data_IF_744423130599
#
_entry.id   IF_744423130599
#
_cell.length_a   1.000
_cell.length_b   1.000
_cell.length_c   1.000
_cell.angle_alpha   90.00
_cell.angle_beta   90.00
_cell.angle_gamma   90.00
#
_symmetry.space_group_name_H-M   'P 1'
#
loop_
_entity.id
_entity.type
_entity.pdbx_description
1 polymer ?
#
# COMPACT_ATOMS: atom_id res chain seq x y z
N UNK A 1 9.07 -12.89 2.32
CA UNK A 1 8.00 -12.11 2.22
C UNK A 1 7.89 -11.49 3.66
N UNK A 2 7.61 -10.71 3.80
CA UNK A 2 6.79 -9.92 5.34
C UNK A 2 5.21 -10.31 5.48
N UNK A 3 4.94 -11.05 6.29
CA UNK A 3 3.57 -11.61 6.40
C UNK A 3 3.06 -10.18 6.81
N UNK A 4 1.44 -10.26 6.75
CA UNK A 4 0.83 -8.86 7.08
C UNK A 4 0.52 -8.72 8.24
N UNK A 5 0.97 -7.47 8.67
CA UNK A 5 1.51 -7.14 10.14
C UNK A 5 0.16 -7.24 10.79
N UNK A 6 0.27 -7.59 12.05
CA UNK A 6 -1.00 -7.51 12.93
C UNK A 6 -1.84 -6.31 13.43
N UNK A 7 -0.35 -5.09 13.34
CA UNK A 7 -1.39 -3.84 13.64
C UNK A 7 -1.60 -3.08 12.20
N UNK A 8 -1.46 -3.66 10.76
CA UNK A 8 -2.81 -3.94 9.91
C UNK A 8 -3.84 -4.61 9.76
N UNK A 9 -3.96 -5.57 10.67
CA UNK A 9 -5.15 -6.18 10.46
C UNK A 9 -5.95 -5.87 11.30
N UNK A 10 -5.63 -5.32 12.63
CA UNK A 10 -6.48 -4.46 13.32
C UNK A 10 -7.01 -2.81 12.94
N UNK A 11 -6.45 -2.53 11.83
CA UNK A 11 -7.22 -1.33 10.73
C UNK A 11 -8.57 -1.62 10.76
N UNK A 12 -9.64 -0.36 11.08
CA UNK A 12 -10.62 -0.35 10.74
C UNK A 12 -10.87 0.85 9.35
N UNK A 13 -10.38 1.56 9.05
CA UNK A 13 -10.23 2.15 7.81
C UNK A 13 -9.08 3.46 7.56
N UNK A 14 -9.07 4.21 6.64
CA UNK A 14 -8.08 5.08 6.07
C UNK A 14 -8.54 6.32 6.56
N UNK A 15 -7.35 7.01 6.90
CA UNK A 15 -6.94 8.69 7.25
C UNK A 15 -6.43 9.28 6.27
N UNK A 16 -7.49 9.77 4.93
CA UNK A 16 -7.73 10.89 4.33
C UNK A 16 -7.31 11.94 4.72
N UNK A 17 -6.56 12.83 3.69
CA UNK A 17 -7.17 14.53 4.36
C UNK A 17 -6.87 14.90 2.62
N UNK A 18 -7.13 16.31 2.04
CA UNK A 18 -6.57 16.70 1.57
C UNK A 18 -5.26 16.79 0.57
N UNK A 19 -4.45 16.59 1.59
CA UNK A 19 -3.10 16.72 1.38
C UNK A 19 -2.03 15.33 0.40
N UNK A 20 -2.36 14.41 1.49
CA UNK A 20 -2.85 12.56 1.00
C UNK A 20 -3.14 12.28 -0.39
N UNK A 21 -4.68 12.47 -0.20
CA UNK A 21 -5.26 12.41 -1.35
C UNK A 21 -4.72 13.38 -2.96
N UNK A 22 -4.51 14.69 -2.62
CA UNK A 22 -4.34 15.01 -3.90
C UNK A 22 -2.95 14.43 -4.32
N UNK A 23 -2.06 14.29 -3.76
CA UNK A 23 -0.22 14.41 -3.93
C UNK A 23 -0.67 13.34 -4.98
N UNK A 24 -1.50 12.05 -4.05
CA UNK A 24 -0.81 10.83 -5.48
C UNK A 24 -1.71 10.78 -6.37
N UNK A 25 -2.97 12.13 -6.58
CA UNK A 25 -3.34 11.92 -8.02
C UNK A 25 -2.64 13.21 -8.68
N UNK A 26 -1.94 13.84 -8.80
CA UNK A 26 -1.23 14.74 -9.15
C UNK A 26 -0.19 14.18 -9.37
N UNK A 27 0.52 13.45 -8.73
CA UNK A 27 2.28 13.14 -9.21
C UNK A 27 1.68 11.69 -9.62
N UNK A 28 1.05 10.60 -9.58
CA UNK A 28 0.58 9.56 -9.64
C UNK A 28 -0.64 8.86 -10.59
N UNK A 29 -1.38 9.65 -10.41
CA UNK A 29 -3.13 9.61 -10.70
C UNK A 29 -3.68 8.07 -10.11
N UNK A 30 -3.25 8.19 -8.85
CA UNK A 30 -4.00 6.98 -8.25
C UNK A 30 -4.59 7.51 -7.21
N UNK A 31 -6.22 7.33 -7.81
CA UNK A 31 -7.79 7.46 -6.71
C UNK A 31 -7.03 7.07 -5.33
N UNK A 32 -8.00 7.41 -4.13
CA UNK A 32 -8.33 6.77 -2.49
C UNK A 32 -8.94 5.72 -2.82
N UNK A 33 -9.77 5.80 -3.96
CA UNK A 33 -10.85 4.07 -3.95
C UNK A 33 -9.85 2.89 -4.40
N UNK A 34 -8.52 3.44 -5.38
CA UNK A 34 -7.62 2.85 -5.75
C UNK A 34 -6.73 1.88 -4.79
N UNK A 35 -6.23 2.63 -3.92
CA UNK A 35 -5.45 2.73 -2.95
C UNK A 35 -6.30 1.31 -1.87
N UNK A 36 -7.52 1.28 -1.52
CA UNK A 36 -8.02 1.10 -0.76
C UNK A 36 -8.62 -0.17 -1.13
N UNK A 37 -8.49 -0.33 -2.62
CA UNK A 37 -8.93 -1.43 -3.26
C UNK A 37 -7.64 -2.38 -3.00
N UNK A 38 -6.34 -2.16 -3.08
CA UNK A 38 -5.38 -2.35 -3.28
C UNK A 38 -4.84 -3.54 -2.07
N UNK A 39 -5.62 -2.81 -0.47
CA UNK A 39 -5.41 -3.45 0.61
C UNK A 39 -6.47 -4.52 0.48
N UNK A 40 -7.49 -4.71 -0.04
CA UNK A 40 -8.45 -5.23 0.22
C UNK A 40 -8.85 -6.76 -0.92
N UNK A 41 -7.72 -6.48 -2.27
CA UNK A 41 -7.17 -7.02 -3.48
C UNK A 41 -6.32 -8.40 -3.26
N UNK A 42 -6.20 -9.22 -2.76
CA UNK A 42 -5.13 -10.57 -2.52
C UNK A 42 -4.69 -10.65 -3.69
N UNK A 43 -3.21 -10.97 -3.44
CA UNK A 43 -2.53 -11.17 -2.49
C UNK A 43 -1.67 -9.69 -2.41
N UNK A 44 -1.50 -9.61 -1.27
CA UNK A 44 -0.91 -7.80 -0.74
C UNK A 44 0.23 -8.45 -0.15
N UNK A 45 1.44 -7.68 -0.23
CA UNK A 45 2.62 -8.27 0.77
C UNK A 45 3.26 -6.91 0.82
N UNK A 46 3.52 -7.27 2.32
CA UNK A 46 3.67 -6.17 3.13
C UNK A 46 4.91 -6.10 3.82
N UNK A 47 6.04 -4.71 3.71
CA UNK A 47 7.15 -4.85 4.36
C UNK A 47 7.26 -3.69 5.11
N UNK A 48 8.27 -3.74 6.53
CA UNK A 48 8.63 -2.58 6.95
C UNK A 48 9.33 -1.74 6.31
N UNK A 49 9.23 -1.09 5.69
CA UNK A 49 10.57 0.16 5.35
C UNK A 49 11.14 1.15 6.32
N UNK A 50 11.94 0.50 6.96
CA UNK A 50 13.22 0.51 8.00
C UNK A 50 13.77 2.12 7.85
N UNK A 51 14.09 2.01 6.50
CA UNK A 51 14.94 3.26 6.21
C UNK A 51 14.49 4.42 5.84
N UNK A 52 12.83 4.23 5.57
CA UNK A 52 12.74 5.83 5.43
C UNK A 52 11.17 6.54 6.72
N UNK A 53 11.46 4.90 8.02
CA UNK A 53 10.83 5.13 9.27
C UNK A 53 11.56 5.89 10.13
N UNK A 54 10.66 7.07 10.66
CA UNK A 54 11.21 7.68 11.88
C UNK A 54 10.69 7.74 13.07
N UNK A 55 10.06 8.63 13.48
CA UNK A 55 8.97 8.03 14.83
C UNK A 55 7.81 7.61 14.61
N UNK A 56 7.43 7.26 13.45
CA UNK A 56 5.97 6.50 12.64
C UNK A 56 6.98 5.44 11.68
N UNK A 57 6.41 4.14 12.58
CA UNK A 57 7.15 2.95 11.48
C UNK A 57 6.18 3.53 9.95
N UNK A 58 7.05 3.54 9.00
CA UNK A 58 6.50 3.07 7.25
C UNK A 58 6.47 2.20 6.67
N UNK A 59 5.38 1.19 6.32
CA UNK A 59 5.40 0.16 5.55
C UNK A 59 5.43 0.38 4.11
N UNK A 60 5.87 -0.83 3.14
CA UNK A 60 5.45 -0.51 1.91
C UNK A 60 5.01 -1.51 1.50
N UNK A 61 3.37 -1.71 1.22
CA UNK A 61 2.87 -2.77 0.52
C UNK A 61 2.58 -2.70 -1.13
N UNK A 62 2.60 -4.15 -1.62
CA UNK A 62 2.33 -4.13 -2.91
C UNK A 62 1.02 -4.93 -3.09
N UNK A 63 -0.04 -4.62 -4.11
CA UNK A 63 -1.23 -4.56 -3.97
C UNK A 63 -1.81 -4.41 -5.40
N UNK A 64 -3.13 -5.22 -5.51
CA UNK A 64 -3.65 -4.60 -6.99
C UNK A 64 -4.92 -3.99 -6.88
N UNK A 65 -5.40 -3.16 -7.50
CA UNK A 65 -6.92 -2.55 -7.91
C UNK A 65 -7.49 -3.91 -8.46
N UNK A 66 -9.04 -3.97 -8.39
CA UNK A 66 -10.04 -4.77 -8.56
C UNK A 66 -9.77 -4.76 -10.44
N UNK A 67 -9.40 -3.83 -11.09
CA UNK A 67 -9.22 -3.37 -12.09
C UNK A 67 -7.74 -4.16 -12.83
N UNK A 68 -7.17 -4.77 -11.72
CA UNK A 68 -5.60 -5.52 -12.16
C UNK A 68 -4.71 -4.51 -12.13
N UNK A 69 -4.80 -2.82 -11.95
CA UNK A 69 -3.73 -1.90 -11.60
C UNK A 69 -3.16 -2.11 -10.58
N UNK A 70 -1.43 -2.85 -10.90
CA UNK A 70 -1.03 -3.22 -9.51
C UNK A 70 0.03 -1.78 -9.28
N UNK A 71 -0.35 -1.60 -7.55
CA UNK A 71 0.26 -0.43 -7.27
C UNK A 71 1.65 -0.95 -6.17
N UNK A 72 2.52 0.12 -6.20
CA UNK A 72 3.07 0.11 -4.34
C UNK A 72 2.65 1.13 -3.70
N UNK A 73 2.39 0.80 -2.46
CA UNK A 73 1.47 1.86 -1.48
C UNK A 73 2.42 1.90 -0.52
N UNK A 74 2.94 3.00 0.16
CA UNK A 74 3.50 3.63 1.19
C UNK A 74 2.78 4.26 2.09
N UNK A 75 3.03 3.73 3.50
CA UNK A 75 1.51 4.09 4.25
C UNK A 75 2.49 4.12 6.10
N UNK A 76 1.76 3.87 6.55
CA UNK A 76 1.94 4.54 8.14
C UNK A 76 0.78 3.99 8.92
N UNK A 77 0.53 3.70 10.02
CA UNK A 77 -0.51 3.52 10.88
C UNK A 77 -0.74 4.44 11.68
N UNK A 78 -2.10 4.74 12.03
CA UNK A 78 -2.03 5.85 13.31
C UNK A 78 -3.73 5.41 13.72
N UNK A 79 -3.35 5.45 15.15
CA UNK A 79 -4.21 4.43 15.82
C UNK A 79 -4.65 3.04 15.00
N UNK A 80 -6.00 3.15 14.39
CA UNK A 80 -6.51 1.92 13.42
C UNK A 80 -7.09 2.24 12.58
N UNK A 81 -6.14 3.33 11.64
CA UNK A 81 -6.59 4.01 10.59
C UNK A 81 -4.71 3.72 9.69
N UNK A 82 -5.34 3.23 8.33
CA UNK A 82 -4.13 3.26 7.01
C UNK A 82 -3.61 4.62 6.96
N UNK A 83 -2.89 5.05 6.80
CA UNK A 83 -2.36 6.73 6.80
C UNK A 83 -1.82 6.19 5.02
N UNK A 84 -2.66 6.69 3.81
CA UNK A 84 -1.17 6.48 2.58
C UNK A 84 -0.50 7.61 2.65
N UNK A 85 0.62 7.41 2.21
CA UNK A 85 2.01 8.82 2.00
C UNK A 85 2.36 8.56 0.87
N UNK A 86 2.07 7.85 0.14
CA UNK A 86 2.64 7.64 -1.41
C UNK A 86 2.16 6.49 -2.07
N UNK A 87 1.75 6.52 -3.30
CA UNK A 87 0.82 5.24 -3.73
C UNK A 87 1.50 5.59 -5.51
N UNK A 88 2.13 4.68 -6.25
CA UNK A 88 2.05 4.51 -7.55
C UNK A 88 2.01 3.51 -8.29
N UNK A 89 2.34 3.12 -9.50
CA UNK A 89 2.69 2.12 -10.70
C UNK A 89 3.66 0.72 -9.70
N UNK A 90 3.47 -0.05 -9.73
CA UNK A 90 4.64 -0.76 -9.42
C UNK A 90 5.94 -0.57 -10.39
N UNK A 91 7.26 -0.79 -10.09
CA UNK A 91 8.36 -1.13 -11.24
C UNK A 91 7.99 -2.51 -11.83
N UNK A 92 9.29 -2.71 -12.81
CA UNK A 92 9.22 -4.13 -13.18
C UNK A 92 9.28 -4.57 -12.65
N UNK A 93 10.69 -4.51 -11.20
CA UNK A 93 11.22 -5.78 -10.56
C UNK A 93 10.06 -6.16 -9.76
N UNK A 94 9.30 -4.50 -9.14
CA UNK A 94 8.51 -4.82 -7.77
C UNK A 94 7.23 -5.80 -8.59
N UNK A 95 6.56 -5.89 -9.70
CA UNK A 95 5.72 -6.65 -10.29
C UNK A 95 6.01 -7.91 -10.80
N UNK A 96 7.58 -8.22 -11.37
CA UNK A 96 7.64 -9.62 -11.40
C UNK A 96 7.40 -10.74 -9.45
N UNK A 97 8.23 -9.45 -8.13
CA UNK A 97 8.37 -10.17 -6.87
C UNK A 97 6.43 -10.20 -7.12
N UNK A 98 5.65 -9.55 -7.28
CA UNK A 98 4.51 -9.67 -7.25
C UNK A 98 3.43 -10.50 -7.84
N UNK A 99 3.92 -11.20 -8.84
CA UNK A 99 3.70 -12.00 -10.09
C UNK A 99 3.82 -13.62 -9.15
N UNK A 100 5.42 -13.96 -8.55
CA UNK A 100 5.62 -14.75 -8.09
C UNK A 100 4.84 -15.18 -6.78
N UNK A 101 4.29 -14.15 -6.26
CA UNK A 101 3.46 -14.94 -5.00
C UNK A 101 1.85 -14.77 -5.27
N UNK A 102 1.26 -14.34 -6.42
CA UNK A 102 0.43 -14.62 -6.69
C UNK A 102 0.59 -15.94 -7.99
N UNK A 103 1.41 -16.26 -8.40
CA UNK A 103 1.69 -17.72 -8.84
C UNK A 103 1.20 -18.81 -7.72
N UNK A 104 1.80 -18.49 -7.18
CA UNK A 104 2.17 -19.38 -5.25
C UNK A 104 0.79 -19.60 -4.59
N UNK A 105 -0.33 -18.79 -5.00
CA UNK A 105 -1.24 -19.00 -4.06
C UNK A 105 -2.48 -19.54 -4.79
#
# INVERSE_FOLDING_TARGET
>A
MAEFPDELARCSGFDWDFGNATKNWDLHRVTQAECEQAFFNRPVLVTVDEKHSGEEHRYAALGQTKAGRRLLIVFTIRGTLVRVISARNMSRRERRLYERVQENN
#
